data_IF_784760104091
#
_entry.id   IF_784760104091
#
_cell.length_a   1.000
_cell.length_b   1.000
_cell.length_c   1.000
_cell.angle_alpha   90.00
_cell.angle_beta   90.00
_cell.angle_gamma   90.00
#
_symmetry.space_group_name_H-M   'P 1'
#
loop_
_entity.id
_entity.type
_entity.pdbx_description
1 polymer ?
#
# COMPACT_ATOMS: atom_id res chain seq x y z
N UNK A 1 18.31 -7.03 -27.58
CA UNK A 1 18.61 -6.09 -27.98
C UNK A 1 18.49 -5.37 -25.89
N UNK A 2 19.34 -4.84 -25.42
CA UNK A 2 18.72 -4.32 -24.21
C UNK A 2 17.92 -2.72 -24.38
N UNK A 3 17.15 -2.70 -23.39
CA UNK A 3 16.10 -1.38 -23.82
C UNK A 3 15.30 -1.90 -24.38
N UNK A 4 14.94 -2.51 -25.36
CA UNK A 4 13.84 -2.93 -26.01
C UNK A 4 12.21 -3.78 -24.85
N UNK A 5 11.55 -3.19 -24.74
CA UNK A 5 10.44 -4.28 -24.13
C UNK A 5 9.51 -4.86 -25.11
N UNK A 6 9.40 -5.77 -24.39
CA UNK A 6 7.86 -6.82 -25.50
C UNK A 6 6.55 -5.95 -25.14
N UNK A 7 5.77 -6.33 -25.69
CA UNK A 7 4.08 -5.75 -25.28
C UNK A 7 3.85 -6.30 -23.95
N UNK A 8 4.35 -7.30 -23.57
CA UNK A 8 3.83 -8.03 -22.87
C UNK A 8 4.93 -7.72 -21.39
N UNK A 9 5.82 -7.16 -21.57
CA UNK A 9 6.72 -6.28 -20.41
C UNK A 9 6.27 -5.31 -20.31
N UNK A 10 5.52 -4.56 -21.08
CA UNK A 10 5.05 -3.47 -20.91
C UNK A 10 3.54 -3.05 -19.83
N UNK A 11 3.12 -4.38 -20.36
CA UNK A 11 1.76 -4.90 -19.51
C UNK A 11 2.02 -5.13 -17.89
N UNK A 12 2.93 -6.07 -18.12
CA UNK A 12 3.54 -6.08 -16.72
C UNK A 12 3.75 -5.04 -16.30
N UNK A 13 4.66 -4.22 -16.61
CA UNK A 13 4.91 -2.87 -15.92
C UNK A 13 4.15 -1.86 -15.31
N UNK A 14 3.37 -1.67 -16.28
CA UNK A 14 1.71 -1.15 -16.05
C UNK A 14 0.97 -1.53 -14.88
N UNK A 15 0.90 -3.21 -14.56
CA UNK A 15 -0.09 -3.66 -13.82
C UNK A 15 0.49 -3.05 -12.92
N UNK A 16 2.69 -3.52 -12.66
CA UNK A 16 2.93 -3.45 -11.42
C UNK A 16 2.52 -1.79 -10.65
N UNK A 17 2.86 -1.10 -11.46
CA UNK A 17 2.85 0.52 -10.96
C UNK A 17 1.28 0.81 -10.49
N UNK A 18 0.09 -0.13 -11.30
CA UNK A 18 -0.77 -0.19 -10.63
C UNK A 18 -1.24 -0.48 -9.38
N UNK A 19 -0.39 -1.91 -8.94
CA UNK A 19 -0.58 -2.50 -7.81
C UNK A 19 0.81 -1.54 -6.78
N UNK A 20 0.92 -0.74 -7.21
CA UNK A 20 2.02 0.17 -6.23
C UNK A 20 1.38 1.39 -6.48
N UNK A 21 0.43 2.22 -7.03
CA UNK A 21 -0.33 3.00 -6.78
C UNK A 21 -1.37 2.83 -5.92
N UNK A 22 -2.04 1.65 -6.40
CA UNK A 22 -3.41 1.14 -4.84
C UNK A 22 -2.23 1.42 -3.36
N UNK A 23 -1.47 0.21 -3.38
CA UNK A 23 -0.88 0.17 -2.54
C UNK A 23 -0.40 1.50 -1.23
N UNK A 24 -0.15 2.72 -2.35
CA UNK A 24 -0.10 3.71 -2.08
C UNK A 24 -1.36 4.35 -1.19
N UNK A 25 -2.11 4.28 -2.19
CA UNK A 25 -3.11 4.68 -1.75
C UNK A 25 -4.29 4.22 -0.59
N UNK A 26 -4.34 2.64 -0.15
CA UNK A 26 -4.40 2.32 0.81
C UNK A 26 -3.61 2.67 1.61
N UNK A 27 -2.27 2.57 2.18
CA UNK A 27 -1.56 2.67 2.88
C UNK A 27 -1.80 4.52 3.72
N UNK A 28 -1.73 5.38 2.74
CA UNK A 28 -2.65 6.79 3.17
C UNK A 28 -3.77 6.75 3.81
N UNK A 29 -4.52 5.58 3.08
CA UNK A 29 -6.23 6.19 3.56
C UNK A 29 -6.07 5.38 5.11
N UNK A 30 -5.49 4.40 5.05
CA UNK A 30 -5.88 3.42 6.73
C UNK A 30 -5.58 4.41 7.72
N UNK A 31 -4.47 5.22 8.24
CA UNK A 31 -4.09 5.94 9.62
C UNK A 31 -5.59 7.37 9.51
N UNK A 32 -5.86 7.40 8.76
CA UNK A 32 -7.34 8.75 7.92
C UNK A 32 -8.79 7.57 9.07
N UNK A 33 -9.15 6.35 8.48
CA UNK A 33 -10.15 5.60 8.96
C UNK A 33 -9.48 5.31 10.55
N UNK A 34 -8.13 4.82 10.83
CA UNK A 34 -8.36 4.65 12.35
C UNK A 34 -8.17 5.65 13.13
N UNK A 35 -7.60 7.12 12.86
CA UNK A 35 -8.42 8.27 13.23
C UNK A 35 -9.37 8.89 13.58
N UNK A 36 -10.59 8.34 12.51
CA UNK A 36 -12.18 8.74 12.62
C UNK A 36 -12.66 7.34 13.47
N UNK A 37 -12.20 6.24 13.76
CA UNK A 37 -12.58 5.35 14.71
C UNK A 37 -12.10 5.37 16.45
N UNK A 38 -10.97 6.29 16.37
CA UNK A 38 -10.10 6.05 17.17
C UNK A 38 -11.22 7.95 17.90
N UNK A 39 -11.24 8.63 16.86
CA UNK A 39 -12.46 10.11 17.68
C UNK A 39 -13.53 9.67 18.10
N UNK A 40 -14.22 8.52 17.29
CA UNK A 40 -15.56 7.81 18.26
C UNK A 40 -15.05 6.86 18.90
N UNK A 41 -14.06 6.84 19.55
CA UNK A 41 -14.04 5.93 20.94
C UNK A 41 -14.08 4.12 20.86
N UNK A 42 -13.86 3.97 19.60
CA UNK A 42 -14.03 2.58 19.10
C UNK A 42 -12.13 2.33 18.54
N UNK A 43 -11.48 2.26 19.59
CA UNK A 43 -10.29 2.42 19.09
C UNK A 43 -9.56 0.76 19.87
N UNK A 44 -10.87 -0.06 20.71
CA UNK A 44 -10.94 -1.31 20.91
C UNK A 44 -11.57 -2.38 19.83
N UNK A 45 -12.10 -1.79 18.99
CA UNK A 45 -13.02 -2.47 18.24
C UNK A 45 -12.29 -3.45 17.10
N UNK A 46 -13.07 -4.71 16.97
CA UNK A 46 -12.58 -5.40 15.78
C UNK A 46 -12.15 -4.72 14.54
N UNK A 47 -12.50 -3.83 13.87
CA UNK A 47 -11.93 -3.26 12.87
C UNK A 47 -11.23 -2.28 13.05
N UNK A 48 -10.87 -1.67 14.01
CA UNK A 48 -9.25 -0.71 14.52
C UNK A 48 -7.97 -1.53 14.17
N UNK A 49 -8.53 -3.33 15.57
CA UNK A 49 -7.47 -4.12 15.24
C UNK A 49 -6.87 -4.68 13.41
N UNK A 50 -8.15 -4.67 13.04
CA UNK A 50 -7.75 -5.17 11.51
C UNK A 50 -7.25 -4.16 10.74
N UNK A 51 -7.87 -3.04 10.74
CA UNK A 51 -6.65 -1.77 9.92
C UNK A 51 -5.42 -1.80 10.84
N UNK A 52 -5.10 -2.17 12.32
CA UNK A 52 -3.82 -1.73 12.95
C UNK A 52 -3.01 -3.13 11.99
N UNK A 53 -3.75 -4.29 11.97
CA UNK A 53 -2.32 -4.81 11.22
C UNK A 53 -1.96 -3.96 9.60
N UNK A 54 -3.51 -4.41 8.76
CA UNK A 54 -3.02 -4.03 7.68
C UNK A 54 -2.20 -3.04 7.65
N UNK A 55 -2.15 -2.20 8.28
CA UNK A 55 -1.34 -0.80 8.62
C UNK A 55 0.27 -1.50 8.75
N UNK A 56 0.34 -2.30 9.20
CA UNK A 56 1.14 -2.97 9.86
C UNK A 56 2.14 -3.80 8.45
N UNK A 57 1.31 -4.61 7.76
CA UNK A 57 1.47 -5.38 6.59
C UNK A 57 1.93 -4.29 5.20
N UNK A 58 1.25 -2.87 5.24
CA UNK A 58 1.66 -2.43 4.52
C UNK A 58 3.12 -1.25 4.51
N UNK A 59 3.04 -0.58 5.76
CA UNK A 59 4.32 -0.83 6.26
C UNK A 59 5.56 -1.27 5.86
N UNK A 60 5.86 -2.62 6.16
CA UNK A 60 6.71 -3.41 5.93
C UNK A 60 7.01 -3.78 4.04
N UNK A 61 5.60 -3.26 3.40
CA UNK A 61 5.70 -3.13 1.75
C UNK A 61 6.59 -2.42 1.50
N UNK A 62 5.73 -0.74 1.79
CA UNK A 62 6.53 0.08 1.51
C UNK A 62 8.05 0.42 1.35
N UNK A 63 8.23 0.47 2.90
CA UNK A 63 9.62 0.16 3.17
C UNK A 63 10.31 -0.79 2.08
N UNK A 64 10.16 -1.83 1.76
CA UNK A 64 10.76 -3.03 0.73
C UNK A 64 11.01 -1.93 -0.10
N UNK A 65 9.81 -1.26 -1.07
CA UNK A 65 9.75 -0.91 -2.17
C UNK A 65 10.66 0.50 -1.81
N UNK A 66 10.40 1.56 -0.93
CA UNK A 66 11.72 2.47 -0.79
C UNK A 66 13.45 1.61 -0.58
N UNK A 67 13.65 0.99 -0.20
CA UNK A 67 14.69 -0.10 -0.11
C UNK A 67 15.80 -0.38 -1.59
N UNK A 68 14.19 -0.57 -2.22
CA UNK A 68 14.49 -0.72 -3.74
C UNK A 68 14.36 0.49 -4.61
N UNK A 69 14.31 1.60 -4.40
CA UNK A 69 14.64 2.79 -4.59
C UNK A 69 13.21 2.94 -5.59
N UNK A 70 12.25 2.18 -5.49
CA UNK A 70 11.16 2.27 -5.95
C UNK A 70 10.16 3.38 -5.81
N UNK A 71 10.07 3.95 -4.59
CA UNK A 71 9.16 4.82 -3.71
C UNK A 71 10.26 5.97 -3.33
#
# INVERSE_FOLDING_TARGET
>A
MAGVFSEDDKERLEKFEGVLSELIREYKRIPEEMGRLRDAGKEKSARYGELMGRKLTYLSMVDMFEQHGLL
#
